data_IF_317778649239
#
_entry.id   IF_317778649239
#
_cell.length_a   1.000
_cell.length_b   1.000
_cell.length_c   1.000
_cell.angle_alpha   90.00
_cell.angle_beta   90.00
_cell.angle_gamma   90.00
#
_symmetry.space_group_name_H-M   'P 1'
#
loop_
_entity.id
_entity.type
_entity.pdbx_description
1 polymer ?
#
# COMPACT_ATOMS: atom_id res chain seq x y z
N UNK A 1 11.28 5.59 -4.08
CA UNK A 1 11.11 5.97 -3.11
C UNK A 1 11.04 6.57 -2.80
N UNK A 2 9.75 7.91 -1.86
CA UNK A 2 10.13 9.11 -1.87
C UNK A 2 9.76 9.35 -0.25
N UNK A 3 10.75 9.48 0.53
CA UNK A 3 10.55 10.14 1.88
C UNK A 3 9.88 11.05 2.12
N UNK A 4 8.53 11.62 2.52
CA UNK A 4 8.12 12.17 2.59
C UNK A 4 8.31 12.45 4.39
N UNK A 5 9.25 13.25 4.82
CA UNK A 5 9.10 14.19 6.27
C UNK A 5 7.43 14.89 6.82
N UNK A 6 6.92 14.13 6.78
CA UNK A 6 5.41 14.84 7.47
C UNK A 6 5.15 14.32 8.33
N UNK A 7 4.59 15.00 9.24
CA UNK A 7 3.98 14.79 10.28
C UNK A 7 5.19 14.85 11.78
N UNK A 8 5.86 16.14 12.05
CA UNK A 8 6.97 15.86 12.71
C UNK A 8 6.52 16.34 14.44
N UNK A 9 5.73 16.03 15.39
CA UNK A 9 5.01 16.42 16.08
C UNK A 9 5.17 15.11 17.25
N UNK A 10 4.24 14.30 16.75
CA UNK A 10 4.35 13.02 17.46
C UNK A 10 5.13 11.96 17.13
N UNK A 11 5.55 11.79 16.07
CA UNK A 11 6.42 10.32 15.87
C UNK A 11 7.63 10.64 15.56
N UNK A 12 8.33 12.41 15.92
CA UNK A 12 9.75 12.01 16.09
C UNK A 12 10.09 11.60 17.62
N UNK A 13 9.06 11.28 18.84
CA UNK A 13 9.74 10.63 19.60
C UNK A 13 10.36 9.53 19.81
N UNK A 14 10.26 9.07 18.64
CA UNK A 14 9.77 7.28 18.24
C UNK A 14 10.96 6.68 17.33
N UNK A 15 11.17 7.69 16.35
CA UNK A 15 12.26 7.22 15.14
C UNK A 15 11.53 6.36 14.70
N UNK A 16 10.49 6.23 14.28
CA UNK A 16 9.39 5.94 13.13
C UNK A 16 9.78 6.61 11.77
N UNK A 17 10.27 6.14 10.76
CA UNK A 17 10.39 6.43 9.09
C UNK A 17 9.14 6.20 8.37
N UNK A 18 8.33 7.19 7.88
CA UNK A 18 7.61 6.26 7.16
C UNK A 18 7.69 6.81 5.48
N UNK A 19 7.49 5.61 4.55
CA UNK A 19 8.31 5.63 3.18
C UNK A 19 7.14 5.58 1.90
N UNK A 20 7.05 6.75 1.35
CA UNK A 20 5.88 6.29 0.72
C UNK A 20 6.58 4.63 -0.34
N UNK A 21 5.52 4.04 -0.98
CA UNK A 21 5.85 2.84 -1.96
C UNK A 21 4.95 3.34 -3.36
N UNK A 22 6.30 3.78 -4.40
CA UNK A 22 5.39 3.83 -5.47
C UNK A 22 6.26 3.55 -6.97
N UNK A 23 4.97 2.63 -7.66
CA UNK A 23 5.37 2.05 -8.55
C UNK A 23 4.84 2.46 -10.07
N UNK A 24 5.87 2.85 -10.46
CA UNK A 24 5.39 3.29 -11.77
C UNK A 24 5.72 2.59 -13.19
N UNK A 25 5.39 2.23 -14.18
CA UNK A 25 5.82 2.18 -15.51
C UNK A 25 6.73 3.00 -16.03
N UNK A 26 8.01 2.93 -16.38
CA UNK A 26 8.47 3.58 -17.36
C UNK A 26 8.52 3.98 -18.47
N UNK A 27 8.48 2.22 -18.88
CA UNK A 27 8.56 2.30 -20.28
C UNK A 27 7.82 1.07 -20.72
N UNK A 28 7.19 0.40 -22.11
CA UNK A 28 6.71 -0.34 -22.55
C UNK A 28 5.03 -0.23 -22.17
N UNK A 29 4.35 -1.15 -23.20
CA UNK A 29 2.76 -1.78 -22.94
C UNK A 29 2.73 -2.73 -22.44
N UNK A 30 3.65 -3.62 -22.08
CA UNK A 30 3.82 -4.97 -21.74
C UNK A 30 3.03 -5.25 -20.28
N UNK A 31 2.23 -5.88 -19.96
CA UNK A 31 1.46 -6.49 -18.79
C UNK A 31 3.28 -6.57 -17.92
N UNK A 32 2.72 -5.81 -16.79
CA UNK A 32 3.56 -6.72 -15.29
C UNK A 32 3.47 -7.80 -15.22
N UNK A 33 4.23 -8.84 -14.95
CA UNK A 33 4.17 -10.11 -14.79
C UNK A 33 4.23 -10.26 -13.69
N UNK A 34 3.55 -11.57 -13.00
CA UNK A 34 4.01 -12.12 -11.73
C UNK A 34 5.34 -12.32 -11.06
N UNK A 35 5.87 -12.24 -11.38
CA UNK A 35 7.44 -12.35 -11.52
C UNK A 35 8.25 -11.23 -11.28
N UNK A 36 8.10 -9.98 -11.56
CA UNK A 36 8.12 -8.73 -11.61
C UNK A 36 7.63 -8.17 -10.38
N UNK A 37 6.66 -8.80 -10.43
CA UNK A 37 6.00 -8.37 -8.87
C UNK A 37 6.72 -9.33 -7.55
N UNK A 38 6.90 -10.76 -7.62
CA UNK A 38 7.98 -10.92 -6.85
C UNK A 38 8.54 -10.37 -6.89
N UNK A 39 9.62 -9.95 -7.56
CA UNK A 39 11.18 -9.26 -7.36
C UNK A 39 10.58 -8.06 -6.81
N UNK A 40 9.88 -6.69 -6.82
CA UNK A 40 9.35 -5.78 -5.89
C UNK A 40 9.46 -6.15 -4.75
N UNK A 41 8.21 -7.33 -4.64
CA UNK A 41 8.24 -7.79 -3.44
C UNK A 41 9.17 -8.05 -2.74
N UNK A 42 10.68 -8.70 -3.11
CA UNK A 42 12.01 -8.98 -2.56
C UNK A 42 12.49 -7.74 -2.07
N UNK A 43 12.50 -6.94 -2.94
CA UNK A 43 13.53 -5.48 -2.78
C UNK A 43 12.87 -4.91 -1.79
N UNK A 44 11.35 -5.06 -2.03
CA UNK A 44 10.61 -4.02 -0.82
C UNK A 44 10.64 -4.91 0.69
N UNK A 45 10.77 -6.27 0.72
CA UNK A 45 11.27 -6.56 1.81
C UNK A 45 12.55 -6.76 2.80
N UNK A 46 13.61 -7.06 1.80
CA UNK A 46 15.11 -6.49 1.63
C UNK A 46 15.02 -4.83 2.53
N UNK A 47 14.38 -4.05 1.83
CA UNK A 47 14.65 -2.42 2.93
C UNK A 47 14.31 -2.26 4.05
N UNK A 48 12.69 -3.02 4.10
CA UNK A 48 12.12 -3.32 5.30
C UNK A 48 13.14 -4.30 6.57
N UNK A 49 13.57 -4.97 6.08
CA UNK A 49 14.10 -5.83 6.92
C UNK A 49 15.83 -5.02 7.73
N UNK A 50 15.91 -4.00 6.79
CA UNK A 50 17.34 -3.27 6.58
C UNK A 50 16.86 -1.75 7.68
N UNK A 51 15.50 -1.80 7.99
CA UNK A 51 14.78 -0.67 8.54
C UNK A 51 13.99 -0.88 9.59
N UNK A 52 14.54 -0.84 11.02
CA UNK A 52 13.71 -1.42 11.59
C UNK A 52 12.66 -0.53 12.33
N UNK A 53 13.05 0.50 11.73
CA UNK A 53 11.27 1.57 12.48
C UNK A 53 10.85 2.32 10.96
N UNK A 54 11.06 1.34 9.71
CA UNK A 54 10.50 1.66 8.54
C UNK A 54 8.93 1.30 8.66
N UNK A 55 7.86 2.41 7.94
CA UNK A 55 6.71 2.00 8.31
C UNK A 55 6.62 2.29 6.25
N UNK A 56 5.56 1.34 5.51
CA UNK A 56 5.78 1.79 3.82
C UNK A 56 4.23 1.85 3.71
N UNK A 57 4.05 2.95 3.16
CA UNK A 57 2.72 3.31 2.61
C UNK A 57 2.65 3.37 1.21
N UNK A 58 1.23 2.44 1.16
CA UNK A 58 1.20 2.77 -0.85
C UNK A 58 -0.09 3.28 -1.02
N UNK A 59 -0.58 3.89 -1.90
CA UNK A 59 -1.75 4.45 -2.43
C UNK A 59 -1.72 3.60 -4.13
N UNK A 60 -3.63 3.01 -3.85
CA UNK A 60 -3.91 2.82 -5.10
C UNK A 60 -3.84 3.77 -6.00
N UNK A 61 -3.60 3.88 -7.25
CA UNK A 61 -4.04 4.32 -8.29
C UNK A 61 -5.19 3.62 -9.20
N UNK A 62 -6.04 5.11 -9.25
CA UNK A 62 -7.26 4.59 -10.19
C UNK A 62 -7.39 5.11 -11.64
N UNK A 63 -6.16 5.71 -11.98
CA UNK A 63 -6.00 6.66 -13.32
C UNK A 63 -5.76 5.49 -14.62
N UNK A 64 -4.59 4.95 -14.40
CA UNK A 64 -3.75 3.91 -14.99
C UNK A 64 -4.78 2.87 -15.31
N UNK A 65 -5.35 2.28 -16.55
CA UNK A 65 -5.61 1.12 -16.53
C UNK A 65 -4.87 -0.39 -16.03
N UNK A 66 -5.51 -1.18 -16.31
CA UNK A 66 -4.46 -2.78 -15.80
C UNK A 66 -5.40 -3.77 -17.38
N UNK A 67 -4.40 -3.54 -17.93
CA UNK A 67 -4.18 -4.28 -19.53
C UNK A 67 -4.47 -5.62 -19.92
N UNK A 68 -4.25 -6.55 -18.78
CA UNK A 68 -4.83 -8.22 -18.91
C UNK A 68 -5.70 -8.37 -17.04
N UNK A 69 -6.41 -7.45 -16.87
CA UNK A 69 -7.20 -7.51 -16.00
C UNK A 69 -7.76 -8.89 -16.37
N UNK A 70 -8.42 -9.85 -15.25
CA UNK A 70 -8.88 -11.18 -15.49
C UNK A 70 -10.18 -10.92 -15.23
N UNK A 71 -10.95 -11.25 -16.51
CA UNK A 71 -11.97 -11.10 -16.69
C UNK A 71 -13.01 -12.62 -16.37
N UNK A 72 -12.55 -13.53 -15.97
CA UNK A 72 -12.95 -14.53 -15.97
C UNK A 72 -13.09 -14.59 -14.04
N UNK A 73 -12.43 -13.80 -13.38
CA UNK A 73 -12.87 -14.07 -11.84
C UNK A 73 -13.66 -12.50 -11.55
N UNK A 74 -14.75 -12.89 -10.43
CA UNK A 74 -15.80 -12.11 -10.31
C UNK A 74 -14.93 -10.39 -9.71
N UNK A 75 -13.93 -10.10 -9.65
CA UNK A 75 -12.95 -9.02 -9.89
C UNK A 75 -13.10 -7.99 -11.09
N UNK A 76 -13.64 -7.77 -12.49
CA UNK A 76 -13.99 -7.54 -13.44
C UNK A 76 -14.60 -6.34 -13.27
N UNK A 77 -15.64 -6.29 -12.97
CA UNK A 77 -16.78 -4.95 -12.17
C UNK A 77 -15.77 -4.08 -11.35
N UNK A 78 -15.16 -4.40 -10.66
CA UNK A 78 -14.25 -3.80 -9.68
C UNK A 78 -13.55 -2.15 -10.19
N UNK A 79 -14.05 -1.28 -9.76
CA UNK A 79 -12.97 0.17 -9.72
C UNK A 79 -11.41 -0.41 -9.55
N UNK A 80 -10.73 0.00 -10.61
CA UNK A 80 -8.93 -0.32 -10.88
C UNK A 80 -8.62 -0.41 -9.76
N UNK A 81 -8.44 0.80 -8.44
CA UNK A 81 -7.84 1.05 -7.34
C UNK A 81 -7.76 -0.04 -6.47
N UNK A 82 -9.68 -0.56 -6.52
CA UNK A 82 -9.80 -1.41 -5.66
C UNK A 82 -9.27 -2.99 -5.78
N UNK A 83 -9.50 -3.19 -7.36
CA UNK A 83 -8.54 -3.99 -7.81
C UNK A 83 -7.13 -4.28 -7.46
N UNK A 84 -6.62 -2.94 -7.39
CA UNK A 84 -5.30 -3.06 -7.08
C UNK A 84 -5.34 -3.54 -5.85
N UNK A 85 -5.67 -2.73 -4.78
CA UNK A 85 -5.62 -3.45 -3.58
C UNK A 85 -6.04 -4.50 -2.56
N UNK A 86 -7.11 -5.31 -3.98
CA UNK A 86 -7.03 -6.76 -3.82
C UNK A 86 -5.80 -7.42 -4.06
N UNK A 87 -5.51 -6.93 -5.17
CA UNK A 87 -4.18 -8.04 -5.81
C UNK A 87 -2.68 -8.03 -5.00
N UNK A 88 -2.61 -6.52 -4.12
CA UNK A 88 -1.44 -6.09 -3.52
C UNK A 88 -1.70 -6.78 -2.07
N UNK A 89 -2.97 -7.07 -1.58
CA UNK A 89 -2.88 -8.02 -0.26
C UNK A 89 -2.63 -9.42 -0.85
N UNK A 90 -3.31 -9.59 -1.59
CA UNK A 90 -2.73 -11.16 -1.96
C UNK A 90 -1.24 -11.41 -2.42
N UNK A 91 -0.41 -10.60 -2.97
CA UNK A 91 0.89 -10.97 -3.46
C UNK A 91 1.51 -10.52 -2.01
N UNK A 92 1.27 -9.80 -0.90
CA UNK A 92 1.63 -9.73 0.08
C UNK A 92 1.80 -10.96 1.33
N UNK A 93 0.23 -11.21 1.45
CA UNK A 93 -0.15 -12.43 2.17
C UNK A 93 0.66 -14.09 1.46
N UNK A 94 1.01 -13.94 0.20
CA UNK A 94 1.78 -14.85 -0.68
C UNK A 94 3.32 -14.82 -0.43
N UNK A 95 3.90 -13.69 -0.58
CA UNK A 95 5.05 -13.90 -0.15
C UNK A 95 5.11 -14.07 1.54
N UNK A 96 4.67 -13.01 2.34
CA UNK A 96 4.80 -13.75 3.53
C UNK A 96 4.58 -15.18 4.47
N UNK A 97 3.98 -15.83 3.82
CA UNK A 97 3.17 -17.13 3.65
C UNK A 97 4.92 -18.40 2.79
N UNK A 98 5.20 -18.20 1.87
CA UNK A 98 5.96 -18.21 1.33
C UNK A 98 7.51 -18.22 2.32
N UNK A 99 7.88 -16.94 3.06
CA UNK A 99 9.06 -16.76 3.56
C UNK A 99 8.83 -16.78 4.85
N UNK A 100 7.86 -17.68 5.57
CA UNK A 100 7.57 -17.43 6.82
C UNK A 100 7.54 -16.57 7.62
N UNK A 101 7.47 -15.16 7.43
CA UNK A 101 7.42 -14.16 8.03
C UNK A 101 6.49 -13.81 8.44
N UNK A 102 7.05 -13.42 9.91
CA UNK A 102 5.80 -13.25 11.45
C UNK A 102 6.36 -11.69 11.62
N UNK A 103 5.20 -10.93 12.12
CA UNK A 103 5.28 -10.16 12.73
C UNK A 103 5.46 -8.46 12.28
N UNK A 104 5.21 -8.79 10.75
CA UNK A 104 4.31 -7.69 9.91
C UNK A 104 3.17 -7.54 9.19
N UNK A 105 2.59 -6.96 9.52
CA UNK A 105 1.25 -6.47 8.82
C UNK A 105 1.13 -5.58 6.94
N UNK A 106 0.20 -6.62 6.46
CA UNK A 106 -0.44 -5.45 5.63
C UNK A 106 -1.65 -4.67 6.23
N UNK A 107 -1.87 -3.43 6.30
CA UNK A 107 -2.66 -2.68 7.43
C UNK A 107 -3.48 -2.42 5.38
N UNK A 108 -4.38 -2.37 4.73
CA UNK A 108 -5.55 -1.76 4.24
C UNK A 108 -6.52 -0.35 4.96
N UNK A 109 -6.49 0.33 4.45
CA UNK A 109 -7.40 1.80 4.52
C UNK A 109 -8.49 2.12 3.53
N UNK A 110 -9.60 1.92 3.21
CA UNK A 110 -10.66 2.24 3.01
C UNK A 110 -11.13 3.65 3.44
N UNK A 111 -11.15 4.58 2.07
CA UNK A 111 -11.50 6.43 2.62
C UNK A 111 -12.82 6.32 1.47
N UNK A 112 -13.53 6.77 1.83
CA UNK A 112 -15.22 7.14 1.30
C UNK A 112 -15.43 8.36 1.55
N UNK A 113 -14.96 9.26 0.02
CA UNK A 113 -15.08 10.33 -0.11
C UNK A 113 -16.82 10.92 -1.42
N UNK A 114 -17.05 12.45 -1.18
CA UNK A 114 -17.82 12.84 -2.16
C UNK A 114 -17.40 13.70 -2.63
N UNK A 115 -17.42 14.19 -3.86
CA UNK A 115 -16.85 14.81 -4.69
C UNK A 115 -17.72 15.49 -5.94
N UNK A 116 -18.32 16.83 -6.08
CA UNK A 116 -19.32 17.19 -6.98
C UNK A 116 -20.40 16.23 -6.84
N UNK A 117 -20.76 15.63 -5.71
CA UNK A 117 -22.19 14.71 -5.80
C UNK A 117 -21.58 12.68 -6.24
N UNK A 118 -20.98 12.92 -6.54
CA UNK A 118 -19.60 11.47 -7.17
C UNK A 118 -19.14 10.89 -5.95
N UNK A 119 -20.00 10.04 -5.07
CA UNK A 119 -18.98 9.06 -4.34
C UNK A 119 -17.39 8.04 -4.78
N UNK A 120 -16.23 8.38 -4.46
CA UNK A 120 -15.51 7.62 -4.65
C UNK A 120 -14.97 7.12 -3.67
N UNK A 121 -14.13 6.08 -3.56
CA UNK A 121 -12.95 5.37 -2.78
C UNK A 121 -11.87 5.15 -2.76
N UNK A 122 -11.04 5.58 -1.99
CA UNK A 122 -9.16 5.61 -1.58
C UNK A 122 -8.90 4.64 -1.30
N UNK A 123 -7.81 3.59 -1.60
CA UNK A 123 -7.49 2.55 -1.18
C UNK A 123 -5.80 2.22 -0.81
N UNK A 124 -5.30 2.67 0.45
CA UNK A 124 -3.73 3.04 0.86
C UNK A 124 -3.74 1.50 1.75
N UNK A 125 -2.20 1.39 1.36
CA UNK A 125 -2.20 -0.14 2.79
C UNK A 125 -1.21 0.44 3.35
N UNK A 126 -0.85 0.43 4.70
CA UNK A 126 0.17 0.31 5.61
C UNK A 126 1.19 -0.57 5.90
N UNK A 127 2.56 -0.71 5.53
CA UNK A 127 2.92 -2.09 5.86
C UNK A 127 3.64 -1.59 7.25
N UNK A 128 3.34 -2.35 8.15
CA UNK A 128 4.41 -2.20 9.49
C UNK A 128 4.32 -3.57 10.49
N UNK A 129 5.36 -3.05 11.44
CA UNK A 129 5.40 -4.46 12.10
C UNK A 129 4.24 -4.22 13.18
N UNK A 130 4.35 -5.50 14.13
CA UNK A 130 3.31 -5.54 14.44
C UNK A 130 3.34 -4.15 16.11
N UNK A 131 5.23 -4.66 16.65
CA UNK A 131 5.32 -4.00 17.67
C UNK A 131 4.62 -2.34 17.47
N UNK A 132 4.41 -1.71 16.00
CA UNK A 132 4.24 -0.13 16.04
C UNK A 132 2.81 -0.15 16.26
N UNK A 133 1.97 -0.78 16.50
CA UNK A 133 0.38 -1.26 16.33
C UNK A 133 0.01 0.34 17.05
N UNK A 134 0.57 0.68 17.92
CA UNK A 134 -0.08 2.04 18.36
C UNK A 134 0.20 3.63 17.45
N UNK A 135 1.48 3.34 16.87
CA UNK A 135 1.94 4.10 16.13
C UNK A 135 0.83 4.08 14.62
N UNK A 136 0.51 2.95 14.23
CA UNK A 136 -0.59 2.57 12.86
C UNK A 136 -2.07 3.17 13.12
N UNK A 137 -2.36 3.34 14.33
CA UNK A 137 -3.64 3.84 14.73
C UNK A 137 -3.59 4.87 14.67
N UNK A 138 -2.75 5.85 15.18
CA UNK A 138 -2.34 7.64 14.91
C UNK A 138 -2.31 7.95 13.75
N UNK A 139 -1.71 6.59 12.53
CA UNK A 139 -1.39 7.17 11.54
C UNK A 139 -2.91 6.84 10.41
N UNK A 140 -3.83 5.79 10.90
CA UNK A 140 -4.90 6.13 10.46
C UNK A 140 -5.99 6.45 10.88
N UNK A 141 -5.70 6.90 11.72
CA UNK A 141 -6.70 8.62 12.36
C UNK A 141 -5.93 10.17 11.57
N UNK A 142 -4.68 9.86 11.25
CA UNK A 142 -4.31 10.96 10.93
C UNK A 142 -4.57 10.92 9.14
N UNK A 143 -4.34 10.30 8.67
CA UNK A 143 -5.01 9.83 7.18
C UNK A 143 -6.50 10.23 7.07
N UNK A 144 -7.42 9.83 7.79
CA UNK A 144 -8.80 9.49 7.96
C UNK A 144 -9.39 10.97 7.66
N UNK A 145 -8.70 11.94 9.12
CA UNK A 145 -8.50 13.42 9.25
C UNK A 145 -8.39 14.13 7.70
N UNK A 146 -7.37 14.14 7.24
CA UNK A 146 -6.76 14.94 6.06
C UNK A 146 -7.55 14.34 4.80
N UNK A 147 -8.51 13.49 4.43
CA UNK A 147 -9.21 12.93 3.68
C UNK A 147 -10.17 13.48 3.65
N UNK A 148 -11.07 13.24 4.82
CA UNK A 148 -12.33 13.88 5.53
C UNK A 148 -13.30 15.08 5.06
N UNK A 149 -11.89 16.11 4.54
CA UNK A 149 -11.80 17.28 4.17
C UNK A 149 -11.70 17.60 2.53
#
# INVERSE_FOLDING_TARGET
MHCQKGCKSHLQKRDIDVSELMIDRICGESTTTQDILHDITGWVADIFAQNPNLVIYYSCDDINPIPSRNTKSGNRNLPVNEYRSILFSHIFDSYMSSHQVTGVSNIPIRLDNYEDGVGYSIFIHLIARDKHSDIIELLKDGIREVSGK
#
